data_IF_068686399471
#
_entry.id   IF_068686399471
#
_cell.length_a   1.000
_cell.length_b   1.000
_cell.length_c   1.000
_cell.angle_alpha   90.00
_cell.angle_beta   90.00
_cell.angle_gamma   90.00
#
_symmetry.space_group_name_H-M   'P 1'
#
loop_
_entity.id
_entity.type
_entity.pdbx_description
1 polymer ?
#
# COMPACT_ATOMS: atom_id res chain seq x y z
N UNK A 1 -2.02 6.61 -16.22
CA UNK A 1 -1.60 4.97 -15.47
C UNK A 1 -0.38 5.07 -14.78
N UNK A 2 -0.43 4.09 -13.48
CA UNK A 2 0.58 4.29 -12.95
C UNK A 2 0.18 2.53 -12.35
N UNK A 3 1.22 2.28 -12.08
CA UNK A 3 1.49 0.14 -11.58
C UNK A 3 1.78 0.39 -10.20
N UNK A 4 0.81 -0.10 -9.11
CA UNK A 4 1.25 -0.01 -7.83
C UNK A 4 1.06 -1.16 -7.22
N UNK A 5 1.91 -1.75 -6.04
CA UNK A 5 2.02 -2.46 -4.92
C UNK A 5 1.10 -2.45 -3.96
N UNK A 6 0.15 -3.25 -3.40
CA UNK A 6 -0.41 -2.57 -2.78
C UNK A 6 0.10 -3.99 -1.84
N UNK A 7 0.50 -3.35 -0.20
CA UNK A 7 0.60 -4.51 0.48
C UNK A 7 -0.77 -4.78 1.38
N UNK A 8 -0.45 -6.23 2.00
CA UNK A 8 -1.27 -6.54 2.85
C UNK A 8 -3.21 -6.21 2.87
N UNK A 9 -3.51 -6.58 1.71
CA UNK A 9 -4.94 -6.26 1.28
C UNK A 9 -6.04 -6.94 1.91
N UNK A 10 -6.39 -6.41 3.06
CA UNK A 10 -7.52 -6.35 4.14
C UNK A 10 -8.56 -6.24 3.58
N UNK A 11 -10.14 -6.18 4.40
CA UNK A 11 -10.86 -5.11 3.54
C UNK A 11 -10.68 -4.17 2.92
N UNK A 12 -10.31 -3.11 4.22
CA UNK A 12 -9.44 -1.88 3.53
C UNK A 12 -8.95 -1.75 2.08
N UNK A 13 -7.31 -2.73 2.00
CA UNK A 13 -6.73 -2.52 1.21
C UNK A 13 -7.59 -3.12 0.00
N UNK A 14 -7.81 -4.12 -0.29
CA UNK A 14 -9.09 -4.39 -1.35
C UNK A 14 -9.67 -3.54 -1.85
N UNK A 15 -10.46 -2.96 -0.77
CA UNK A 15 -11.51 -2.27 -1.47
C UNK A 15 -10.65 -0.93 -2.22
N UNK A 16 -9.84 -0.08 -1.76
CA UNK A 16 -8.68 0.62 -2.37
C UNK A 16 -8.27 0.32 -3.60
N UNK A 17 -7.82 -1.18 -3.46
CA UNK A 17 -7.56 -1.34 -5.25
C UNK A 17 -8.23 -1.70 -5.86
N UNK A 18 -9.61 -2.11 -5.79
CA UNK A 18 -10.67 -1.97 -6.55
C UNK A 18 -10.77 -0.88 -7.12
N UNK A 19 -10.79 0.42 -6.40
CA UNK A 19 -11.17 2.06 -6.43
C UNK A 19 -10.13 2.18 -7.74
N UNK A 20 -9.03 2.28 -6.95
CA UNK A 20 -7.64 2.48 -8.58
C UNK A 20 -7.49 1.48 -9.56
N UNK A 21 -7.93 0.69 -9.74
CA UNK A 21 -8.55 -0.53 -10.65
C UNK A 21 -9.28 0.00 -11.45
N UNK A 22 -10.36 0.66 -10.46
CA UNK A 22 -11.53 1.19 -11.43
C UNK A 22 -11.43 2.60 -12.30
N UNK A 23 -10.26 3.28 -11.46
CA UNK A 23 -10.02 4.59 -12.07
C UNK A 23 -8.75 4.53 -13.06
N UNK A 24 -8.56 3.32 -13.16
CA UNK A 24 -7.87 2.39 -14.70
C UNK A 24 -6.06 2.50 -14.62
N UNK A 25 -6.13 2.25 -12.94
CA UNK A 25 -4.47 1.77 -12.72
C UNK A 25 -4.29 0.55 -12.46
N UNK A 26 -3.11 -0.64 -12.45
CA UNK A 26 -2.75 -1.66 -12.49
C UNK A 26 -2.11 -1.75 -11.00
N UNK A 27 -3.17 -2.76 -10.02
CA UNK A 27 -2.72 -3.10 -8.71
C UNK A 27 -2.44 -4.20 -8.79
N UNK A 28 -1.19 -4.34 -8.16
CA UNK A 28 -0.62 -5.46 -7.85
C UNK A 28 -0.77 -5.93 -6.26
N UNK A 29 -0.35 -7.50 -5.84
CA UNK A 29 -0.72 -7.42 -4.18
C UNK A 29 0.04 -8.72 -4.30
N UNK A 30 0.66 -9.19 -2.96
CA UNK A 30 2.15 -10.92 -2.84
C UNK A 30 0.78 -11.62 -1.89
N UNK A 31 0.68 -12.54 -2.72
CA UNK A 31 0.11 -13.12 -1.55
C UNK A 31 0.33 -14.29 -0.52
N UNK A 32 1.79 -13.92 -0.77
CA UNK A 32 2.54 -14.72 0.52
C UNK A 32 2.25 -14.56 1.84
N UNK A 33 1.77 -15.82 2.22
CA UNK A 33 1.46 -16.28 4.02
C UNK A 33 -0.18 -15.52 4.33
N UNK A 34 -0.60 -15.43 2.96
CA UNK A 34 -1.72 -14.82 3.36
C UNK A 34 -3.18 -15.59 3.21
N UNK A 35 -4.35 -15.29 4.37
CA UNK A 35 -5.22 -16.33 4.51
C UNK A 35 -5.89 -16.13 3.24
N UNK A 36 -6.36 -17.67 3.17
CA UNK A 36 -7.75 -17.86 2.16
C UNK A 36 -8.74 -17.01 1.93
N UNK A 37 -9.08 -15.98 3.18
CA UNK A 37 -9.94 -15.00 2.63
C UNK A 37 -9.52 -13.80 2.29
N UNK A 38 -8.50 -13.37 2.49
CA UNK A 38 -7.60 -12.22 1.55
C UNK A 38 -7.34 -12.69 0.25
N UNK A 39 -6.77 -13.40 -0.18
CA UNK A 39 -6.87 -14.23 -1.89
C UNK A 39 -8.16 -14.05 -2.29
N UNK A 40 -9.27 -14.64 -1.93
CA UNK A 40 -10.21 -14.76 -2.86
C UNK A 40 -11.31 -13.02 -3.13
N UNK A 41 -10.83 -12.31 -1.43
CA UNK A 41 -10.89 -10.69 -1.71
C UNK A 41 -10.18 -9.96 -2.95
N UNK A 42 -8.75 -10.32 -3.07
CA UNK A 42 -7.89 -9.69 -3.89
C UNK A 42 -7.74 -10.26 -5.63
N UNK A 43 -8.35 -11.81 -5.39
CA UNK A 43 -8.96 -12.06 -6.88
C UNK A 43 -10.07 -11.64 -7.03
N UNK A 44 -11.12 -11.69 -6.80
CA UNK A 44 -12.43 -11.16 -7.28
C UNK A 44 -12.17 -9.56 -7.26
N UNK A 45 -11.15 -8.79 -7.00
CA UNK A 45 -11.25 -7.46 -7.47
C UNK A 45 -10.28 -7.59 -8.61
N UNK A 46 -9.67 -8.37 -9.11
CA UNK A 46 -8.66 -8.51 -10.36
C UNK A 46 -7.53 -8.10 -9.76
N UNK A 47 -6.88 -7.76 -8.71
CA UNK A 47 -5.64 -7.72 -8.38
C UNK A 47 -4.73 -8.13 -8.92
N UNK A 48 -3.39 -8.19 -9.50
CA UNK A 48 -2.33 -8.93 -10.19
C UNK A 48 -1.80 -9.51 -9.26
N UNK A 49 -1.24 -10.89 -8.60
CA UNK A 49 -0.68 -11.64 -7.88
C UNK A 49 0.97 -11.68 -8.46
N UNK A 50 2.05 -11.17 -7.45
CA UNK A 50 3.34 -11.42 -8.03
C UNK A 50 3.80 -11.77 -6.55
N UNK A 51 4.72 -12.43 -7.30
CA UNK A 51 5.40 -13.67 -6.30
C UNK A 51 6.39 -12.79 -5.14
N UNK A 52 7.31 -11.94 -4.88
CA UNK A 52 8.19 -11.05 -4.08
C UNK A 52 7.97 -9.67 -4.06
N UNK A 53 8.46 -8.96 -2.87
CA UNK A 53 8.21 -7.63 -2.52
C UNK A 53 9.51 -6.67 -3.62
N UNK A 54 10.22 -7.52 -3.87
CA UNK A 54 11.40 -7.67 -4.85
C UNK A 54 10.98 -6.83 -6.55
N UNK A 55 10.40 -7.78 -6.72
CA UNK A 55 9.92 -7.96 -8.20
C UNK A 55 8.86 -7.42 -8.08
N UNK A 56 8.02 -6.76 -7.20
CA UNK A 56 6.59 -5.45 -7.05
C UNK A 56 6.96 -3.92 -6.83
N UNK A 57 8.20 -4.04 -6.28
CA UNK A 57 8.75 -2.52 -5.28
C UNK A 57 9.23 -2.20 -7.29
N UNK A 58 10.16 -3.22 -7.49
CA UNK A 58 11.06 -3.10 -8.83
C UNK A 58 10.11 -2.52 -10.19
N UNK A 59 8.45 -3.06 -10.25
CA UNK A 59 7.50 -2.93 -11.34
C UNK A 59 6.51 -1.74 -11.03
N UNK A 60 6.39 -1.50 -9.71
CA UNK A 60 5.75 -0.11 -9.12
C UNK A 60 6.37 1.36 -9.19
N UNK A 61 5.47 1.87 -9.45
CA UNK A 61 5.80 3.45 -9.48
C UNK A 61 4.92 3.82 -8.05
N UNK A 62 4.37 3.33 -7.26
CA UNK A 62 4.00 3.37 -6.13
C UNK A 62 3.87 1.90 -5.20
N UNK A 63 4.42 2.27 -3.51
CA UNK A 63 3.83 1.02 -2.91
C UNK A 63 3.02 1.66 -1.40
N UNK A 64 1.91 1.27 -1.54
CA UNK A 64 0.88 1.49 -1.19
C UNK A 64 1.16 0.40 0.04
N UNK A 65 1.40 1.16 1.41
CA UNK A 65 1.16 0.23 2.69
C UNK A 65 -0.04 0.32 3.67
N UNK A 66 -0.90 -0.99 3.90
CA UNK A 66 -2.68 -0.98 4.29
C UNK A 66 -2.62 -2.13 5.17
N UNK A 67 -1.92 -2.02 6.37
CA UNK A 67 -1.60 -3.63 7.46
C UNK A 67 -1.95 -2.69 8.58
N UNK A 68 -2.38 -3.56 10.07
CA UNK A 68 -2.51 -3.32 11.11
C UNK A 68 -0.92 -2.24 11.10
N UNK A 69 -1.56 -1.31 12.38
CA UNK A 69 -0.65 -0.24 12.67
C UNK A 69 0.68 -0.77 13.05
N UNK A 70 0.27 -2.04 14.32
CA UNK A 70 1.67 -2.12 15.19
C UNK A 70 2.83 -3.01 13.77
N UNK A 71 1.96 -3.28 12.58
CA UNK A 71 3.20 -3.92 11.44
C UNK A 71 3.79 -2.96 11.26
N UNK A 72 3.58 -1.62 10.68
CA UNK A 72 4.07 -0.51 9.90
C UNK A 72 5.55 -0.69 9.65
N UNK A 73 5.87 -0.21 11.14
CA UNK A 73 7.07 0.06 10.65
C UNK A 73 8.34 -1.03 10.77
N UNK A 74 7.57 -2.70 10.69
CA UNK A 74 8.27 -3.94 9.90
C UNK A 74 8.35 -4.06 7.85
N UNK A 75 7.14 -3.76 7.84
CA UNK A 75 6.89 -2.97 6.44
C UNK A 75 7.56 -2.39 5.82
N UNK A 76 7.81 -1.32 6.53
CA UNK A 76 8.53 -0.23 5.88
C UNK A 76 10.12 -0.68 5.98
N UNK A 77 10.60 -1.26 6.51
CA UNK A 77 11.90 -1.96 7.03
C UNK A 77 11.71 -2.96 5.75
N UNK A 78 11.12 -4.19 5.17
CA UNK A 78 11.02 -4.99 4.71
C UNK A 78 11.53 -4.51 3.30
N UNK A 79 10.21 -2.97 3.03
CA UNK A 79 10.51 -2.52 1.61
C UNK A 79 12.00 -1.89 1.55
N UNK A 80 12.43 -0.59 2.51
CA UNK A 80 13.41 -0.63 2.61
C UNK A 80 15.00 -1.58 2.55
N UNK A 81 14.55 -2.96 2.83
CA UNK A 81 15.70 -4.00 2.73
C UNK A 81 15.50 -4.46 1.31
N UNK A 82 14.62 -3.90 -0.14
CA UNK A 82 15.04 -4.35 -1.28
C UNK A 82 15.66 -3.51 -1.55
N UNK A 83 16.04 -2.45 -1.33
CA UNK A 83 17.27 -1.58 -1.64
C UNK A 83 16.75 -0.18 -3.20
N UNK A 84 15.32 -1.39 -3.22
CA UNK A 84 14.92 -0.68 -4.88
C UNK A 84 14.27 0.56 -4.30
N UNK A 85 14.39 2.13 -5.13
CA UNK A 85 13.92 3.23 -5.03
C UNK A 85 12.49 3.77 -5.81
N UNK A 86 11.58 3.02 -4.80
CA UNK A 86 10.22 3.52 -4.93
C UNK A 86 9.03 4.15 -4.15
N UNK A 87 8.10 4.95 -4.38
CA UNK A 87 8.13 5.70 -3.40
C UNK A 87 6.47 5.13 -2.54
N UNK A 88 6.98 4.81 -1.26
CA UNK A 88 6.72 4.09 -0.37
C UNK A 88 5.09 4.64 0.33
N UNK A 89 3.98 4.87 0.00
CA UNK A 89 2.88 5.09 0.68
C UNK A 89 2.61 4.91 2.07
N UNK A 90 2.62 4.97 3.31
CA UNK A 90 2.35 4.71 4.57
C UNK A 90 1.20 5.17 4.34
N UNK A 91 -0.10 4.23 4.32
CA UNK A 91 -1.50 4.63 5.09
C UNK A 91 -2.16 4.06 6.00
N UNK A 92 -1.25 3.84 6.82
CA UNK A 92 -1.43 2.75 8.45
C UNK A 92 -2.48 4.29 9.61
N UNK A 93 -2.84 3.40 10.67
CA UNK A 93 -3.16 4.79 11.51
C UNK A 93 -2.10 4.63 12.69
N UNK A 94 -0.57 5.26 12.11
CA UNK A 94 0.24 5.69 12.60
C UNK A 94 0.60 6.83 13.87
N UNK A 95 0.95 6.86 14.54
CA UNK A 95 1.36 8.26 15.24
C UNK A 95 2.53 8.51 14.50
N UNK A 96 2.38 10.12 14.18
CA UNK A 96 3.39 10.74 14.00
C UNK A 96 4.67 10.86 14.11
N UNK A 97 5.45 10.01 15.47
CA UNK A 97 6.37 10.06 16.16
C UNK A 97 7.01 8.86 15.24
N UNK A 98 6.05 7.62 14.90
CA UNK A 98 6.17 6.64 13.83
C UNK A 98 6.73 6.51 12.43
N UNK A 99 5.91 7.81 11.98
CA UNK A 99 6.02 7.99 10.75
C UNK A 99 7.63 8.71 10.41
N UNK A 100 7.71 10.09 11.73
CA UNK A 100 8.99 10.48 11.40
C UNK A 100 10.35 9.30 11.36
N UNK A 101 9.76 8.34 12.35
CA UNK A 101 11.06 7.35 12.20
C UNK A 101 11.19 6.38 10.83
N UNK A 102 10.07 5.95 9.92
CA UNK A 102 10.17 5.63 8.79
C UNK A 102 10.65 6.28 7.67
N UNK A 103 10.28 7.97 8.05
CA UNK A 103 10.98 8.63 7.11
C UNK A 103 12.60 9.04 7.42
N UNK A 104 12.72 9.14 8.85
CA UNK A 104 14.34 8.86 8.93
C UNK A 104 15.07 7.86 7.99
N UNK A 105 14.51 6.59 8.00
CA UNK A 105 14.80 5.25 7.29
C UNK A 105 15.04 5.21 5.59
N UNK A 106 13.82 5.91 5.22
CA UNK A 106 13.32 6.00 3.95
C UNK A 106 13.76 7.08 2.97
N UNK A 107 13.79 8.14 3.68
CA UNK A 107 14.49 9.25 3.03
C UNK A 107 13.01 9.88 2.07
N UNK A 108 13.32 10.80 1.28
CA UNK A 108 12.58 11.40 0.55
C UNK A 108 11.32 10.24 -0.18
N UNK A 109 11.85 9.08 -0.28
CA UNK A 109 10.80 8.31 -1.22
C UNK A 109 10.14 8.05 -0.28
N UNK A 110 9.35 8.34 0.75
CA UNK A 110 8.19 7.83 1.45
C UNK A 110 7.09 9.58 1.51
N UNK A 111 5.93 8.98 1.71
CA UNK A 111 4.77 9.63 2.03
C UNK A 111 3.76 9.45 3.06
N UNK A 112 3.25 10.39 4.17
CA UNK A 112 2.57 9.44 4.71
C UNK A 112 0.88 9.92 4.34
N UNK A 113 0.42 8.91 4.70
CA UNK A 113 -0.77 9.14 3.61
C UNK A 113 -2.19 8.16 5.35
N UNK A 114 -3.17 9.46 4.66
CA UNK A 114 -4.34 9.29 5.56
C UNK A 114 -5.55 8.74 4.77
N UNK A 115 -6.05 7.45 5.18
CA UNK A 115 -7.48 6.92 5.09
C UNK A 115 -8.39 7.58 5.90
N UNK A 116 -9.56 8.22 5.32
CA UNK A 116 -10.61 8.35 5.78
C UNK A 116 -11.78 8.13 5.37
N UNK A 117 -12.36 7.24 5.99
CA UNK A 117 -13.85 6.57 5.66
C UNK A 117 -14.01 5.45 6.03
N UNK A 118 -15.25 4.66 5.23
CA UNK A 118 -15.17 3.12 5.56
C UNK A 118 -14.43 2.30 4.31
N UNK A 119 -14.45 1.37 4.11
CA UNK A 119 -13.81 0.77 2.97
C UNK A 119 -14.43 1.65 1.61
N UNK A 120 -13.63 1.48 0.69
CA UNK A 120 -14.15 2.99 -0.90
C UNK A 120 -14.59 1.26 -1.88
N UNK A 121 -16.48 1.33 -0.98
CA UNK A 121 -17.06 0.71 -2.11
C UNK A 121 -17.82 1.28 -3.22
N UNK A 122 -18.32 2.98 -2.85
CA UNK A 122 -18.98 3.86 -2.73
C UNK A 122 -18.34 5.08 -3.22
N UNK A 123 -18.42 6.12 -4.43
CA UNK A 123 -17.68 7.17 -4.87
C UNK A 123 -17.62 8.04 -3.35
N UNK A 124 -16.62 9.10 -3.02
CA UNK A 124 -17.01 10.10 -2.55
C UNK A 124 -16.87 9.71 -0.90
N UNK A 125 -17.10 8.61 -0.42
CA UNK A 125 -17.05 8.15 0.86
C UNK A 125 -15.70 7.60 1.28
N UNK A 126 -14.54 7.20 0.76
CA UNK A 126 -13.33 7.46 1.38
C UNK A 126 -12.01 8.05 0.74
N UNK A 127 -11.41 8.91 1.30
CA UNK A 127 -10.72 10.06 0.95
C UNK A 127 -9.33 9.76 1.27
N UNK A 128 -8.23 9.74 0.55
CA UNK A 128 -6.67 9.56 0.94
C UNK A 128 -5.88 10.86 0.41
N UNK A 129 -5.59 11.03 2.17
CA UNK A 129 -4.94 12.39 1.71
C UNK A 129 -3.20 11.78 2.22
N UNK A 130 -2.60 12.71 1.37
CA UNK A 130 -1.12 12.30 1.29
C UNK A 130 -0.13 13.48 1.42
N UNK A 131 0.94 13.66 2.00
CA UNK A 131 1.82 14.64 2.79
C UNK A 131 3.24 13.62 2.97
N UNK A 132 4.37 15.07 2.36
CA UNK A 132 5.25 14.37 2.00
C UNK A 132 6.44 14.69 0.32
N UNK A 133 7.35 14.90 0.40
CA UNK A 133 8.05 15.00 -0.83
C UNK A 133 7.78 14.09 -1.93
N UNK A 134 6.97 14.79 -2.74
CA UNK A 134 6.20 14.12 -3.72
C UNK A 134 4.59 13.64 -3.70
N UNK A 135 4.08 14.52 -2.73
CA UNK A 135 2.70 14.82 -2.69
C UNK A 135 2.26 15.25 -3.50
#
# INVERSE_FOLDING_TARGET
MADILLLHPGVMGTSIGAALRSAGHQVFWLPGSRSEATRQRAESQDLVALDTLETGSDKADFVLSICPPASAMSVAREVHATGIDTIFVDCNAIAPSAMAEIASMLGNSVLDGCIVGPPARRPDETRLYVSGPHA
#
